data_IF_927009283508
#
_entry.id   IF_927009283508
#
_cell.length_a   1.000
_cell.length_b   1.000
_cell.length_c   1.000
_cell.angle_alpha   90.00
_cell.angle_beta   90.00
_cell.angle_gamma   90.00
#
_symmetry.space_group_name_H-M   'P 1'
#
loop_
_entity.id
_entity.type
_entity.pdbx_description
1 polymer ?
#
# COMPACT_ATOMS: atom_id res chain seq x y z
N UNK A 1 19.67 -1.56 -2.97
CA UNK A 1 20.19 -0.40 -3.74
C UNK A 1 18.90 0.23 -2.61
N UNK A 2 18.95 1.68 -2.50
CA UNK A 2 18.16 2.60 -1.92
C UNK A 2 16.95 2.28 -2.94
N UNK A 3 15.24 2.52 -2.07
CA UNK A 3 14.30 2.35 -2.51
C UNK A 3 13.75 3.92 -3.32
N UNK A 4 13.06 3.76 -4.31
CA UNK A 4 12.83 5.20 -4.89
C UNK A 4 10.79 5.80 -3.79
N UNK A 5 10.38 4.58 -3.30
CA UNK A 5 9.29 4.65 -2.01
C UNK A 5 9.32 3.65 -1.37
N UNK A 6 8.88 3.97 -0.02
CA UNK A 6 9.10 2.96 1.17
C UNK A 6 7.71 2.75 2.16
N UNK A 7 7.77 1.89 2.35
CA UNK A 7 6.47 1.81 3.89
C UNK A 7 6.96 1.61 4.70
N UNK A 8 6.50 2.02 6.19
CA UNK A 8 7.05 1.73 7.94
C UNK A 8 5.53 1.79 8.00
N UNK A 9 5.28 0.36 8.77
CA UNK A 9 4.06 0.11 9.42
C UNK A 9 4.71 0.50 11.13
N UNK A 10 4.27 1.13 11.83
CA UNK A 10 4.42 1.64 13.32
C UNK A 10 4.17 0.36 14.13
N UNK A 11 4.75 0.21 15.31
CA UNK A 11 4.06 -0.31 16.43
C UNK A 11 2.71 -0.07 16.76
N UNK A 12 2.01 1.57 16.30
CA UNK A 12 0.77 1.41 16.66
C UNK A 12 0.01 0.47 15.48
N UNK A 13 0.40 0.64 13.73
CA UNK A 13 -0.04 0.02 12.91
C UNK A 13 0.13 -1.77 13.30
N UNK A 14 1.23 -2.00 13.88
CA UNK A 14 0.90 -3.15 14.50
C UNK A 14 0.26 -4.09 15.13
N UNK A 15 -0.06 -2.83 16.45
CA UNK A 15 -1.13 -3.17 17.25
C UNK A 15 -2.93 -3.32 16.78
N UNK A 16 -2.72 -2.67 15.74
CA UNK A 16 -4.10 -2.61 15.06
C UNK A 16 -4.17 -3.94 14.03
N UNK A 17 -3.26 -3.81 13.60
CA UNK A 17 -3.01 -5.21 12.75
C UNK A 17 -3.28 -6.53 13.68
N UNK A 18 -2.87 -6.73 14.82
CA UNK A 18 -3.15 -7.68 16.00
C UNK A 18 -4.19 -7.96 16.57
N UNK A 19 -5.16 -6.40 16.56
CA UNK A 19 -6.51 -6.55 16.82
C UNK A 19 -7.01 -7.13 16.00
N UNK A 20 -6.96 -7.24 14.51
CA UNK A 20 -7.76 -7.72 13.06
C UNK A 20 -7.21 -9.24 13.39
N UNK A 21 -5.92 -9.68 13.35
CA UNK A 21 -5.35 -10.70 13.50
C UNK A 21 -5.85 -11.87 14.69
N UNK A 22 -5.62 -11.47 15.88
CA UNK A 22 -6.43 -11.85 17.12
C UNK A 22 -7.83 -12.36 17.01
N UNK A 23 -8.79 -11.33 16.54
CA UNK A 23 -10.04 -12.37 16.25
C UNK A 23 -10.23 -13.18 15.36
N UNK A 24 -9.41 -12.78 14.13
CA UNK A 24 -9.52 -13.75 12.88
C UNK A 24 -9.12 -15.14 13.75
N UNK A 25 -7.85 -14.92 14.18
CA UNK A 25 -7.44 -16.78 14.75
C UNK A 25 -8.43 -17.19 16.06
N UNK A 26 -9.19 -16.28 16.63
CA UNK A 26 -10.24 -16.94 18.00
C UNK A 26 -11.00 -17.78 17.31
N UNK A 27 -11.64 -17.28 15.84
CA UNK A 27 -13.14 -17.88 15.16
C UNK A 27 -12.43 -18.94 14.70
N UNK A 28 -11.21 -18.88 13.73
CA UNK A 28 -10.51 -20.27 13.26
C UNK A 28 -10.16 -21.29 14.79
N UNK A 29 -9.99 -20.98 15.83
CA UNK A 29 -9.71 -22.19 16.66
C UNK A 29 -10.63 -22.53 17.19
N UNK A 30 -12.23 -21.80 17.35
CA UNK A 30 -13.10 -21.99 18.02
C UNK A 30 -13.30 -23.45 16.73
N UNK A 31 -13.18 -23.42 15.50
CA UNK A 31 -13.79 -24.24 14.51
C UNK A 31 -12.81 -25.61 14.85
N UNK A 32 -12.28 -25.55 15.81
CA UNK A 32 -10.86 -27.17 15.24
C UNK A 32 -11.39 -27.97 15.89
N UNK A 33 -10.93 -28.91 15.10
CA UNK A 33 -11.56 -30.56 14.66
C UNK A 33 -10.21 -30.89 15.53
N UNK A 34 -10.45 -31.53 16.80
CA UNK A 34 -10.15 -32.82 17.48
C UNK A 34 -10.28 -34.03 17.10
N UNK A 35 -8.91 -35.41 16.51
CA UNK A 35 -9.06 -36.57 16.92
C UNK A 35 -9.68 -37.13 17.92
N UNK A 36 -10.58 -38.23 18.01
CA UNK A 36 -10.85 -39.27 18.93
C UNK A 36 -9.49 -40.01 19.48
N UNK A 37 -10.18 -39.90 20.60
CA UNK A 37 -8.18 -40.29 21.95
C UNK A 37 -9.33 -41.86 22.49
N UNK A 38 -8.26 -42.96 21.85
CA UNK A 38 -8.98 -44.25 22.11
C UNK A 38 -7.21 -45.07 22.68
N UNK A 39 -7.94 -46.09 23.64
CA UNK A 39 -6.21 -47.06 23.84
C UNK A 39 -6.85 -47.64 25.48
N UNK A 40 -5.67 -48.57 25.05
CA UNK A 40 -5.46 -49.88 26.15
C UNK A 40 -5.09 -49.11 27.90
N UNK A 41 -5.34 -49.13 28.77
CA UNK A 41 -4.73 -48.65 30.06
C UNK A 41 -4.94 -49.66 31.48
N UNK A 42 -3.78 -49.90 32.40
CA UNK A 42 -3.85 -50.41 33.50
C UNK A 42 -4.77 -50.12 34.84
N UNK A 43 -6.08 -49.63 35.35
CA UNK A 43 -6.39 -49.17 36.35
C UNK A 43 -6.47 -49.52 37.86
N UNK A 44 -5.87 -49.34 38.71
CA UNK A 44 -5.22 -49.87 40.14
C UNK A 44 -7.17 -50.02 40.61
N UNK A 45 -7.02 -51.56 40.95
CA UNK A 45 -8.88 -51.69 41.44
C UNK A 45 -9.36 -52.11 40.48
N UNK A 46 -9.44 -51.24 39.24
CA UNK A 46 -10.22 -52.28 37.96
C UNK A 46 -9.80 -53.11 37.16
N UNK A 47 -8.56 -53.27 36.95
CA UNK A 47 -7.61 -53.64 35.92
C UNK A 47 -7.36 -53.56 34.33
N UNK A 48 -7.50 -54.08 33.54
CA UNK A 48 -7.06 -53.52 32.26
C UNK A 48 -9.04 -53.21 31.54
N UNK A 49 -8.38 -51.67 31.40
CA UNK A 49 -9.65 -50.47 30.56
C UNK A 49 -9.42 -51.03 29.59
N UNK A 50 -10.47 -50.77 28.64
CA UNK A 50 -10.04 -50.21 27.59
C UNK A 50 -11.20 -48.91 27.19
N UNK A 51 -10.89 -47.62 26.63
CA UNK A 51 -11.14 -46.19 26.89
C UNK A 51 -11.13 -45.92 25.53
N UNK A 52 -12.32 -45.03 25.52
CA UNK A 52 -12.54 -43.90 23.89
C UNK A 52 -13.22 -42.45 24.96
N UNK A 53 -12.56 -41.70 24.34
CA UNK A 53 -12.81 -40.41 23.92
C UNK A 53 -13.17 -39.69 22.58
N UNK A 54 -14.54 -39.88 22.77
CA UNK A 54 -14.94 -39.30 20.85
C UNK A 54 -15.58 -38.03 21.08
N UNK A 55 -16.13 -37.40 19.86
CA UNK A 55 -17.18 -36.22 19.91
C UNK A 55 -16.11 -35.14 20.58
N UNK A 56 -15.27 -34.96 20.19
CA UNK A 56 -14.07 -33.52 21.21
C UNK A 56 -14.92 -32.41 20.60
N UNK A 57 -15.68 -31.21 20.96
CA UNK A 57 -16.39 -30.43 19.96
C UNK A 57 -15.20 -29.26 21.11
N UNK A 58 -14.82 -28.21 20.10
CA UNK A 58 -14.54 -27.00 20.67
C UNK A 58 -15.55 -26.18 21.26
N UNK A 59 -16.42 -25.42 21.93
CA UNK A 59 -17.47 -24.66 22.96
C UNK A 59 -16.66 -22.99 22.08
N UNK A 60 -15.57 -22.90 22.71
CA UNK A 60 -15.01 -21.22 23.12
C UNK A 60 -13.89 -21.54 22.65
N UNK A 61 -13.06 -20.78 22.35
CA UNK A 61 -11.19 -20.20 22.31
C UNK A 61 -11.01 -18.88 22.64
N UNK A 62 -10.36 -18.71 23.20
CA UNK A 62 -10.41 -16.74 23.86
C UNK A 62 -8.70 -17.11 23.95
N UNK A 63 -8.27 -15.59 23.80
CA UNK A 63 -7.11 -15.43 23.28
C UNK A 63 -6.53 -13.49 24.06
N UNK A 64 -6.71 -13.52 25.63
CA UNK A 64 -7.17 -12.59 26.23
C UNK A 64 -5.98 -11.66 26.22
N UNK A 65 -4.61 -12.22 26.31
CA UNK A 65 -3.69 -11.41 26.06
C UNK A 65 -2.81 -11.81 25.05
N UNK A 66 -2.35 -10.97 24.46
CA UNK A 66 -1.59 -10.72 22.69
C UNK A 66 -0.96 -9.93 22.40
N UNK A 67 0.20 -9.98 21.76
CA UNK A 67 0.89 -8.66 21.16
C UNK A 67 1.87 -9.57 19.73
N UNK A 68 1.85 -8.04 19.70
CA UNK A 68 3.29 -9.03 17.98
C UNK A 68 4.12 -8.01 18.25
N UNK A 69 5.27 -8.34 18.20
CA UNK A 69 6.12 -7.75 18.22
C UNK A 69 7.13 -7.93 17.02
N UNK A 70 7.75 -6.68 16.34
CA UNK A 70 8.93 -7.12 15.25
C UNK A 70 10.04 -7.24 16.62
N UNK A 71 10.67 -8.35 15.93
CA UNK A 71 12.59 -8.76 15.45
C UNK A 71 13.21 -8.74 14.34
N UNK A 72 14.25 -8.11 14.59
CA UNK A 72 15.43 -7.42 14.27
C UNK A 72 15.61 -9.08 13.75
N UNK A 73 15.53 -8.84 12.06
CA UNK A 73 16.45 -10.13 11.70
C UNK A 73 15.45 -11.03 11.33
N UNK A 74 14.73 -11.40 12.04
CA UNK A 74 13.45 -12.70 12.43
C UNK A 74 12.33 -12.51 11.63
N UNK A 75 11.60 -10.96 11.87
CA UNK A 75 10.49 -10.71 11.27
C UNK A 75 9.83 -10.49 12.49
N UNK A 76 8.22 -11.09 12.72
CA UNK A 76 7.61 -10.85 13.59
C UNK A 76 6.97 -11.72 14.48
N UNK A 77 6.71 -11.52 15.51
CA UNK A 77 6.84 -12.42 16.33
C UNK A 77 5.34 -12.20 17.47
N UNK A 78 4.38 -13.21 17.04
CA UNK A 78 3.13 -13.30 18.18
C UNK A 78 3.35 -14.04 19.56
N UNK A 79 3.02 -13.20 20.52
CA UNK A 79 3.14 -13.92 21.90
C UNK A 79 1.82 -14.15 22.66
N UNK A 80 1.10 -15.05 22.64
CA UNK A 80 0.09 -15.02 23.64
C UNK A 80 -0.18 -15.84 24.74
N UNK A 81 -0.68 -15.31 25.69
CA UNK A 81 -0.89 -15.42 26.93
C UNK A 81 -1.48 -15.57 27.54
N UNK A 82 -1.89 -17.01 28.91
CA UNK A 82 -3.51 -17.00 29.30
C UNK A 82 -4.21 -17.36 28.66
N UNK A 83 -4.25 -17.85 27.55
CA UNK A 83 -5.29 -18.41 26.49
C UNK A 83 -6.35 -19.56 27.09
N UNK A 84 -7.64 -19.43 27.00
CA UNK A 84 -8.07 -20.49 27.69
C UNK A 84 -9.28 -20.86 26.50
N UNK A 85 -9.93 -22.23 27.05
CA UNK A 85 -10.57 -22.78 25.73
C UNK A 85 -11.80 -23.95 26.72
N UNK A 86 -13.11 -23.93 26.20
CA UNK A 86 -13.68 -25.31 27.02
C UNK A 86 -14.26 -26.22 26.22
N UNK A 87 -14.22 -27.04 26.49
CA UNK A 87 -14.66 -28.28 25.09
C UNK A 87 -15.57 -29.05 25.74
N UNK A 88 -16.20 -30.12 25.23
CA UNK A 88 -17.21 -31.30 25.57
C UNK A 88 -16.66 -32.17 24.68
N UNK A 89 -17.00 -33.93 25.20
CA UNK A 89 -17.08 -34.77 24.11
C UNK A 89 -17.64 -36.02 25.23
N UNK A 90 -17.78 -37.49 24.76
CA UNK A 90 -18.09 -38.38 25.36
C UNK A 90 -17.41 -39.61 25.52
N UNK A 91 -17.52 -39.90 26.54
CA UNK A 91 -16.49 -40.98 27.12
C UNK A 91 -17.06 -42.46 26.56
N UNK A 92 -16.60 -43.39 26.26
CA UNK A 92 -16.80 -44.71 26.69
C UNK A 92 -15.41 -45.77 27.40
N UNK A 93 -15.69 -46.71 28.29
CA UNK A 93 -14.96 -47.51 28.74
C UNK A 93 -15.80 -49.09 28.76
N UNK A 94 -14.52 -50.30 28.53
CA UNK A 94 -14.89 -51.72 28.44
C UNK A 94 -13.72 -52.01 29.25
N UNK A 95 -14.53 -52.48 30.13
CA UNK A 95 -13.36 -53.54 31.41
C UNK A 95 -14.21 -54.61 31.99
N UNK A 96 -13.50 -55.75 31.97
CA UNK A 96 -14.03 -57.26 31.91
C UNK A 96 -15.49 -57.37 31.34
N UNK A 97 -16.64 -57.32 31.91
CA UNK A 97 -17.82 -57.47 31.25
C UNK A 97 -18.38 -56.32 31.12
N UNK A 98 -18.35 -55.26 32.14
CA UNK A 98 -18.90 -53.96 32.32
C UNK A 98 -18.86 -52.85 30.96
N UNK A 99 -19.71 -52.62 30.18
CA UNK A 99 -19.65 -51.20 29.37
C UNK A 99 -20.15 -50.30 29.78
N UNK A 100 -19.47 -48.91 29.59
CA UNK A 100 -20.01 -47.95 29.58
C UNK A 100 -19.72 -46.59 29.11
N UNK A 101 -20.87 -45.61 29.35
CA UNK A 101 -20.43 -44.37 28.78
C UNK A 101 -20.78 -43.10 29.34
N UNK A 102 -20.94 -41.90 29.01
CA UNK A 102 -21.18 -40.70 29.31
C UNK A 102 -20.48 -39.50 28.41
N UNK A 103 -20.85 -37.73 29.01
CA UNK A 103 -20.23 -36.93 28.51
C UNK A 103 -19.01 -36.73 29.52
N UNK A 104 -18.25 -35.63 28.80
CA UNK A 104 -17.69 -35.05 29.75
C UNK A 104 -17.41 -33.93 29.50
N UNK A 105 -17.37 -32.12 30.66
CA UNK A 105 -16.69 -31.10 30.00
C UNK A 105 -15.01 -31.16 30.39
N UNK A 106 -14.25 -30.50 29.67
CA UNK A 106 -13.23 -29.78 29.72
C UNK A 106 -12.51 -28.29 30.02
N UNK A 107 -12.02 -27.88 30.55
CA UNK A 107 -11.52 -27.03 30.58
C UNK A 107 -9.88 -26.73 30.46
N UNK A 108 -9.31 -26.01 29.36
CA UNK A 108 -8.08 -25.81 29.23
C UNK A 108 -7.72 -24.49 29.66
N UNK A 109 -7.04 -24.59 30.73
CA UNK A 109 -6.45 -23.12 30.96
C UNK A 109 -4.87 -22.59 31.36
N UNK A 110 -4.66 -21.61 31.09
CA UNK A 110 -3.22 -20.92 30.60
C UNK A 110 -2.52 -21.36 29.43
N UNK A 111 -2.86 -21.19 28.23
CA UNK A 111 -2.39 -21.75 27.30
C UNK A 111 -1.46 -20.59 26.94
N UNK A 112 -0.34 -20.74 26.40
CA UNK A 112 0.97 -19.89 25.94
C UNK A 112 1.41 -20.31 24.68
N UNK A 113 0.84 -19.57 23.95
CA UNK A 113 1.20 -19.56 22.28
C UNK A 113 2.17 -18.49 21.89
N UNK A 114 2.87 -19.09 21.02
CA UNK A 114 4.29 -18.01 20.30
C UNK A 114 4.39 -18.73 18.70
N UNK A 115 4.19 -17.47 18.10
CA UNK A 115 4.41 -17.96 16.60
C UNK A 115 5.38 -16.74 16.06
N UNK A 116 6.11 -17.23 15.56
CA UNK A 116 7.48 -16.53 14.61
C UNK A 116 6.66 -16.51 13.33
N UNK A 117 6.15 -15.07 12.68
CA UNK A 117 6.38 -15.05 11.11
C UNK A 117 7.63 -14.01 10.33
N UNK A 118 7.93 -15.33 9.68
CA UNK A 118 9.55 -14.55 8.88
C UNK A 118 8.56 -14.08 7.38
N UNK A 119 9.23 -13.00 7.40
CA UNK A 119 8.69 -11.68 5.92
C UNK A 119 9.95 -12.06 4.57
N UNK A 120 9.35 -12.18 3.89
CA UNK A 120 10.12 -12.22 2.10
C UNK A 120 9.84 -11.21 1.46
N UNK A 121 10.51 -11.58 0.45
CA UNK A 121 9.96 -11.24 -0.79
C UNK A 121 10.01 -12.43 -2.02
N UNK A 122 9.20 -12.42 -3.08
CA UNK A 122 9.14 -13.41 -3.76
C UNK A 122 9.94 -12.82 -5.48
N UNK A 123 9.86 -13.68 -5.95
CA UNK A 123 11.09 -13.15 -7.48
C UNK A 123 10.30 -12.18 -8.07
N UNK A 124 8.81 -11.90 -7.79
CA UNK A 124 8.10 -10.92 -8.65
C UNK A 124 8.29 -9.71 -7.61
N UNK A 125 8.56 -9.66 -6.57
CA UNK A 125 8.77 -8.44 -5.76
C UNK A 125 7.40 -8.37 -4.54
N UNK A 126 6.84 -9.38 -4.71
CA UNK A 126 5.42 -9.08 -3.78
C UNK A 126 6.04 -9.76 -2.24
N UNK A 127 4.99 -9.53 -1.40
CA UNK A 127 5.35 -9.89 -0.14
C UNK A 127 5.35 -11.30 0.47
N UNK A 128 5.72 -12.01 1.27
CA UNK A 128 5.82 -13.29 1.27
C UNK A 128 5.70 -13.14 3.00
N UNK A 129 5.00 -14.02 3.59
CA UNK A 129 4.85 -14.12 4.93
C UNK A 129 4.37 -15.42 4.98
N UNK A 130 5.30 -16.42 6.25
CA UNK A 130 5.47 -17.76 6.25
C UNK A 130 5.43 -17.83 7.96
N UNK A 131 5.37 -18.58 8.69
CA UNK A 131 5.47 -19.51 9.94
C UNK A 131 6.74 -20.16 9.59
N UNK A 132 7.62 -19.27 10.82
CA UNK A 132 9.18 -19.91 11.05
C UNK A 132 8.73 -20.75 11.97
N UNK A 133 8.29 -20.67 12.61
CA UNK A 133 8.15 -21.53 14.35
C UNK A 133 6.91 -21.31 14.81
N UNK A 134 6.60 -22.62 15.32
CA UNK A 134 4.89 -22.15 16.61
C UNK A 134 5.55 -23.16 17.79
N UNK A 135 5.04 -22.69 19.03
CA UNK A 135 5.05 -23.67 20.09
C UNK A 135 3.95 -23.55 21.19
N UNK A 136 3.45 -24.42 21.33
CA UNK A 136 1.72 -24.11 22.31
C UNK A 136 2.15 -24.77 23.38
N UNK A 137 2.02 -23.98 24.54
CA UNK A 137 2.44 -25.04 25.86
C UNK A 137 1.04 -24.42 26.76
N UNK A 138 0.56 -25.78 27.27
CA UNK A 138 -0.89 -26.09 28.15
C UNK A 138 -0.35 -25.97 29.18
N UNK A 139 -0.74 -25.34 30.20
CA UNK A 139 -0.69 -25.67 31.99
C UNK A 139 -1.29 -26.52 32.42
N UNK A 140 -2.98 -26.17 32.55
CA UNK A 140 -3.78 -26.98 33.32
C UNK A 140 -4.95 -26.97 32.63
N UNK A 141 -5.00 -28.80 32.79
CA UNK A 141 -6.20 -29.93 31.94
C UNK A 141 -7.37 -29.72 33.23
N UNK A 142 -8.52 -29.37 32.99
CA UNK A 142 -9.60 -29.40 34.21
C UNK A 142 -10.64 -30.42 33.14
N UNK A 143 -10.78 -31.65 34.02
CA UNK A 143 -11.90 -32.39 33.52
C UNK A 143 -13.05 -33.01 34.24
N UNK A 144 -14.53 -32.60 33.63
CA UNK A 144 -15.63 -33.16 34.57
C UNK A 144 -16.27 -34.25 33.61
N UNK A 145 -16.29 -35.41 34.03
CA UNK A 145 -17.30 -36.78 33.96
C UNK A 145 -18.44 -36.56 34.29
N UNK A 146 -19.57 -36.94 33.52
CA UNK A 146 -20.60 -36.89 34.02
C UNK A 146 -20.68 -38.82 34.65
N UNK A 147 -21.45 -38.67 36.14
CA UNK A 147 -21.31 -40.38 36.31
C UNK A 147 -20.40 -40.07 37.67
N UNK A 148 -20.96 -41.56 38.51
CA UNK A 148 -19.98 -41.83 39.50
C UNK A 148 -18.37 -42.16 39.60
N UNK A 149 -18.11 -42.40 38.22
CA UNK A 149 -16.64 -42.94 38.67
C UNK A 149 -15.15 -42.21 38.87
N UNK A 150 -15.36 -41.88 40.03
CA UNK A 150 -13.83 -41.43 40.62
C UNK A 150 -12.82 -42.29 40.07
N UNK A 151 -12.44 -43.23 39.32
CA UNK A 151 -11.45 -43.79 38.59
C UNK A 151 -11.41 -43.31 37.50
N UNK A 152 -12.22 -42.76 37.05
CA UNK A 152 -12.10 -41.78 35.54
C UNK A 152 -11.27 -40.64 35.59
N UNK A 153 -11.03 -40.35 36.40
CA UNK A 153 -10.13 -38.73 36.81
C UNK A 153 -9.01 -39.69 37.14
N UNK A 154 -8.46 -40.26 37.63
CA UNK A 154 -6.97 -40.81 37.92
C UNK A 154 -7.01 -41.69 36.57
N UNK A 155 -7.54 -41.99 35.82
CA UNK A 155 -7.26 -42.48 34.04
C UNK A 155 -6.60 -41.50 33.28
N UNK A 156 -7.74 -40.37 33.64
CA UNK A 156 -7.50 -39.48 32.65
C UNK A 156 -6.02 -38.72 32.88
N UNK A 157 -5.92 -38.07 34.45
CA UNK A 157 -4.36 -37.57 34.72
C UNK A 157 -3.28 -38.22 34.35
N UNK A 158 -3.40 -39.70 34.59
CA UNK A 158 -2.52 -40.80 34.43
C UNK A 158 -2.01 -41.15 32.98
N UNK A 159 -2.76 -41.02 32.43
CA UNK A 159 -2.87 -41.59 30.54
C UNK A 159 -3.33 -40.52 29.84
N UNK A 160 -4.63 -40.29 29.77
CA UNK A 160 -5.14 -39.42 28.75
C UNK A 160 -4.70 -37.69 28.88
N UNK A 161 -4.55 -37.17 29.71
CA UNK A 161 -4.35 -35.91 29.72
C UNK A 161 -2.84 -35.20 28.84
N UNK A 162 -2.13 -36.46 28.85
CA UNK A 162 -0.65 -35.98 28.57
C UNK A 162 -0.80 -36.79 26.94
N UNK A 163 -1.48 -36.98 26.72
CA UNK A 163 -1.60 -37.23 25.17
C UNK A 163 -2.60 -36.37 24.77
N UNK A 164 -3.84 -35.74 25.19
CA UNK A 164 -4.86 -35.35 24.89
C UNK A 164 -4.01 -33.66 25.19
N UNK A 165 -2.92 -33.29 25.90
CA UNK A 165 -2.30 -32.27 25.37
C UNK A 165 -1.26 -32.00 24.36
N UNK A 166 -0.25 -33.14 24.28
CA UNK A 166 0.10 -33.27 22.95
C UNK A 166 -0.77 -32.92 21.85
N UNK A 167 -1.98 -33.50 21.63
CA UNK A 167 -2.50 -33.40 20.61
C UNK A 167 -3.01 -32.15 19.90
N UNK A 168 -3.54 -31.48 21.76
CA UNK A 168 -4.08 -30.19 21.20
C UNK A 168 -2.55 -29.38 21.20
N UNK A 169 -1.73 -28.86 21.94
CA UNK A 169 -0.52 -28.31 21.56
C UNK A 169 -0.21 -28.07 20.05
N UNK A 170 -0.33 -29.30 18.91
CA UNK A 170 -0.29 -29.89 17.96
C UNK A 170 -1.06 -29.45 17.28
N UNK A 171 -2.49 -29.84 16.86
CA UNK A 171 -3.62 -29.03 16.58
C UNK A 171 -3.71 -27.31 16.63
N UNK A 172 -3.42 -26.81 16.96
CA UNK A 172 -2.87 -24.93 17.28
C UNK A 172 -2.19 -24.72 16.53
N UNK A 173 -1.04 -25.50 16.65
CA UNK A 173 -0.22 -25.05 15.74
C UNK A 173 -0.09 -25.27 14.24
N UNK A 174 -0.90 -26.69 13.88
CA UNK A 174 -1.65 -26.71 12.60
C UNK A 174 -2.23 -26.31 12.05
N UNK A 175 -3.24 -25.60 13.03
CA UNK A 175 -4.09 -24.25 12.44
C UNK A 175 -3.48 -23.30 12.21
N UNK A 176 -2.82 -22.71 13.28
CA UNK A 176 -1.95 -21.12 12.86
C UNK A 176 -1.37 -21.42 11.59
N UNK A 177 -0.23 -22.49 11.66
CA UNK A 177 0.58 -22.79 9.95
C UNK A 177 -0.17 -22.45 8.59
N UNK A 178 -1.94 -23.16 8.91
CA UNK A 178 -2.68 -23.83 7.54
C UNK A 178 -2.85 -21.91 7.48
N UNK A 179 -3.30 -21.17 8.64
CA UNK A 179 -4.49 -19.80 8.78
C UNK A 179 -3.31 -18.74 8.19
N UNK A 180 -1.74 -18.92 8.60
CA UNK A 180 -0.71 -18.13 8.19
C UNK A 180 -0.69 -18.25 6.15
N UNK A 181 -0.36 -19.32 5.88
CA UNK A 181 -0.35 -19.54 4.67
C UNK A 181 -1.81 -19.53 3.65
N UNK A 182 -2.78 -19.67 4.24
CA UNK A 182 -4.03 -19.82 3.26
C UNK A 182 -4.51 -18.55 3.47
N UNK A 183 -4.92 -17.65 4.27
CA UNK A 183 -5.35 -16.39 4.27
C UNK A 183 -4.67 -15.05 4.62
N UNK A 184 -3.68 -15.20 5.51
CA UNK A 184 -2.68 -13.98 5.71
C UNK A 184 -1.84 -13.59 4.47
N UNK A 185 -0.93 -14.65 4.00
CA UNK A 185 -0.12 -14.94 2.93
C UNK A 185 -1.08 -14.57 1.35
N UNK A 186 -2.01 -14.83 1.39
CA UNK A 186 -3.01 -14.67 0.30
C UNK A 186 -3.36 -13.13 0.59
N UNK A 187 -3.43 -12.29 1.23
CA UNK A 187 -4.04 -11.30 2.27
C UNK A 187 -3.07 -10.22 1.39
N UNK A 188 -1.77 -10.73 1.93
CA UNK A 188 -0.32 -9.73 2.16
C UNK A 188 -0.65 -10.01 0.46
N UNK A 189 -0.71 -10.98 -0.35
CA UNK A 189 -0.20 -10.94 -1.96
C UNK A 189 -1.25 -9.81 -2.77
N UNK A 190 -2.42 -9.21 -2.13
CA UNK A 190 -3.14 -8.29 -2.68
C UNK A 190 -2.55 -6.92 -2.82
N UNK A 191 -1.34 -6.64 -1.83
CA UNK A 191 -0.21 -5.36 -2.21
C UNK A 191 0.34 -5.47 -3.57
N UNK A 192 -0.13 -4.58 -4.23
CA UNK A 192 -0.21 -4.12 -5.88
C UNK A 192 1.49 -3.91 -6.00
N UNK A 193 2.11 -4.60 -6.96
CA UNK A 193 3.22 -4.50 -6.96
C UNK A 193 3.65 -3.63 -8.46
N UNK A 194 2.07 -3.89 -9.34
CA UNK A 194 2.17 -2.72 -10.36
C UNK A 194 0.96 -2.28 -10.13
N UNK A 195 0.64 -0.76 -10.50
CA UNK A 195 -0.55 0.03 -10.38
C UNK A 195 -0.03 0.79 -11.73
N UNK A 196 -1.06 0.11 -12.70
CA UNK A 196 -1.83 1.33 -13.70
C UNK A 196 -2.08 2.65 -12.96
N UNK A 197 -1.64 3.78 -13.57
CA UNK A 197 -2.35 4.83 -13.55
C UNK A 197 -3.03 5.53 -14.67
N UNK A 198 -2.97 5.21 -15.82
CA UNK A 198 -3.69 5.82 -17.09
C UNK A 198 -3.05 4.84 -18.01
N UNK A 199 -3.82 4.88 -19.47
CA UNK A 199 -3.29 4.87 -20.65
C UNK A 199 -2.02 4.47 -21.14
N UNK A 200 -0.89 5.29 -20.56
CA UNK A 200 0.02 5.30 -21.01
C UNK A 200 1.10 4.72 -19.64
N UNK A 201 1.32 5.08 -19.01
CA UNK A 201 1.67 5.35 -17.80
C UNK A 201 1.64 4.27 -16.45
N UNK A 202 2.22 3.59 -15.72
CA UNK A 202 2.06 2.71 -14.87
C UNK A 202 3.38 2.99 -13.77
N UNK A 203 3.02 2.31 -12.30
CA UNK A 203 3.80 2.73 -10.58
C UNK A 203 4.50 0.74 -10.88
N UNK A 204 6.19 1.12 -10.84
CA UNK A 204 6.36 -0.14 -10.44
C UNK A 204 6.79 -0.26 -8.63
N UNK A 205 5.82 -0.83 -7.77
CA UNK A 205 6.15 -0.94 -6.44
C UNK A 205 6.71 -2.47 -5.98
N UNK A 206 7.60 -3.23 -6.76
CA UNK A 206 7.80 -4.09 -6.58
C UNK A 206 9.15 -4.18 -4.77
N UNK A 207 9.10 -4.97 -4.63
CA UNK A 207 10.05 -4.92 -3.22
C UNK A 207 11.41 -5.22 -3.61
N UNK A 208 12.52 -3.85 -3.51
CA UNK A 208 13.89 -4.25 -3.46
C UNK A 208 14.80 -5.16 -2.65
N UNK A 209 13.77 -5.29 -1.72
CA UNK A 209 14.36 -6.06 -0.28
C UNK A 209 13.04 -6.60 0.24
N UNK A 210 13.63 -7.99 1.42
CA UNK A 210 12.85 -8.49 2.26
C UNK A 210 12.19 -7.37 3.04
N UNK A 211 11.08 -7.32 3.55
CA UNK A 211 10.88 -6.55 4.63
C UNK A 211 11.66 -6.24 6.00
N UNK A 212 11.96 -5.45 6.53
CA UNK A 212 12.92 -5.08 7.63
C UNK A 212 12.16 -4.60 8.54
N UNK A 213 12.03 -5.97 9.85
CA UNK A 213 11.82 -5.52 10.85
C UNK A 213 12.64 -5.12 12.16
N UNK A 214 12.59 -3.30 12.68
CA UNK A 214 13.12 -2.90 13.22
C UNK A 214 12.79 -3.07 14.81
N UNK A 215 13.25 -2.34 16.02
CA UNK A 215 12.85 -2.54 16.89
C UNK A 215 11.55 -1.84 17.33
N UNK A 216 10.65 -1.30 16.53
CA UNK A 216 10.13 -0.34 16.86
C UNK A 216 8.74 -0.36 15.68
N UNK A 217 9.12 -1.02 14.26
CA UNK A 217 8.71 -0.38 13.22
C UNK A 217 8.27 -1.32 11.85
N UNK A 218 8.14 -2.20 11.13
CA UNK A 218 8.21 -2.66 9.85
C UNK A 218 8.77 -1.71 8.75
N UNK A 219 9.58 -1.88 7.73
CA UNK A 219 9.95 -0.71 6.97
C UNK A 219 9.87 -2.13 5.23
N UNK A 220 9.33 -1.49 4.80
CA UNK A 220 9.08 -2.03 3.35
C UNK A 220 9.65 -1.36 2.08
N UNK A 221 10.81 -1.55 1.76
CA UNK A 221 11.40 -0.82 0.32
C UNK A 221 11.14 -1.19 -0.73
N UNK A 222 10.42 -0.30 -1.61
CA UNK A 222 9.72 -0.91 -2.92
C UNK A 222 10.83 -0.16 -3.82
N UNK A 223 10.61 -0.42 -5.51
CA UNK A 223 11.20 0.28 -6.22
C UNK A 223 10.96 1.57 -6.09
N UNK A 224 9.04 1.97 -6.50
CA UNK A 224 9.13 3.46 -6.45
C UNK A 224 9.57 4.44 -7.94
N UNK A 225 9.07 3.58 -9.17
CA UNK A 225 9.43 3.94 -9.96
C UNK A 225 8.26 4.18 -11.25
N UNK A 226 8.06 5.08 -12.32
CA UNK A 226 6.90 5.03 -12.79
C UNK A 226 7.38 4.08 -14.20
N UNK A 227 7.01 4.08 -15.13
CA UNK A 227 7.28 3.07 -16.70
C UNK A 227 5.73 3.07 -18.08
N UNK A 228 6.71 3.81 -18.75
CA UNK A 228 5.36 3.74 -19.91
C UNK A 228 5.13 2.56 -20.55
N UNK A 229 3.62 2.22 -20.67
CA UNK A 229 3.12 1.39 -20.97
C UNK A 229 3.64 0.57 -22.34
N UNK A 230 4.18 1.51 -23.00
CA UNK A 230 4.38 1.83 -24.30
C UNK A 230 5.71 0.72 -24.40
N UNK A 231 6.68 1.39 -23.85
CA UNK A 231 8.17 0.98 -23.50
C UNK A 231 9.50 0.86 -22.01
N UNK A 232 9.32 -0.18 -21.42
CA UNK A 232 10.12 0.15 -19.93
C UNK A 232 11.31 0.42 -20.86
N UNK A 233 11.74 1.45 -20.06
CA UNK A 233 13.10 2.21 -20.39
C UNK A 233 13.87 2.09 -19.03
N UNK A 234 15.21 2.62 -19.03
CA UNK A 234 15.69 2.63 -17.58
C UNK A 234 15.76 3.90 -17.17
N UNK A 235 16.22 4.67 -16.54
CA UNK A 235 16.28 5.54 -15.76
C UNK A 235 17.92 6.05 -15.27
N UNK A 236 18.04 6.70 -15.62
CA UNK A 236 19.22 7.30 -15.83
C UNK A 236 20.17 7.86 -14.24
N UNK A 237 19.33 8.04 -13.27
CA UNK A 237 19.54 8.05 -12.16
C UNK A 237 19.30 6.99 -10.88
N UNK A 238 19.87 7.31 -9.90
CA UNK A 238 19.39 6.03 -8.44
C UNK A 238 19.19 7.07 -7.80
N UNK A 239 17.62 6.12 -6.72
CA UNK A 239 17.31 6.53 -5.59
C UNK A 239 18.03 6.73 -4.56
N UNK A 240 17.70 8.30 -3.94
CA UNK A 240 18.67 9.02 -2.75
C UNK A 240 18.12 8.40 -1.57
N UNK A 241 19.22 7.41 -0.38
CA UNK A 241 18.82 7.28 0.92
C UNK A 241 17.41 7.91 1.68
N UNK A 242 16.48 7.20 1.73
CA UNK A 242 14.91 8.00 2.76
C UNK A 242 15.71 8.11 4.24
N UNK A 243 15.95 9.29 4.32
CA UNK A 243 15.95 9.13 5.93
C UNK A 243 14.46 9.53 6.62
N UNK A 244 14.12 8.30 7.04
CA UNK A 244 12.88 8.34 7.57
C UNK A 244 12.78 9.09 9.43
N UNK A 245 11.74 9.85 9.76
CA UNK A 245 12.13 10.17 11.25
C UNK A 245 11.78 9.20 12.06
N UNK A 246 12.27 8.96 13.25
CA UNK A 246 11.63 8.14 14.28
C UNK A 246 10.82 8.10 15.12
N UNK A 247 9.98 9.01 14.58
CA UNK A 247 8.66 9.82 15.47
C UNK A 247 7.32 8.77 14.79
N UNK A 248 6.57 8.58 15.45
CA UNK A 248 5.76 7.08 15.41
C UNK A 248 4.08 7.93 15.34
N UNK A 249 3.75 9.04 15.30
CA UNK A 249 2.14 9.70 15.51
C UNK A 249 1.68 8.91 15.03
N UNK A 250 1.11 8.07 13.73
CA UNK A 250 0.16 7.75 12.51
C UNK A 250 0.74 6.03 12.99
N UNK A 251 0.09 5.12 12.30
CA UNK A 251 -0.02 3.41 11.84
C UNK A 251 0.65 3.52 10.76
N UNK A 252 0.91 4.11 10.02
CA UNK A 252 1.47 3.69 8.30
C UNK A 252 2.23 4.78 8.04
N UNK A 253 3.30 5.15 7.85
CA UNK A 253 4.00 6.11 6.74
C UNK A 253 4.69 5.39 5.23
N UNK A 254 4.24 6.85 4.43
CA UNK A 254 4.90 6.47 3.08
C UNK A 254 5.75 7.63 2.93
N UNK A 255 6.72 7.01 2.37
CA UNK A 255 7.58 8.11 1.86
C UNK A 255 8.02 7.92 0.02
N UNK A 256 7.39 8.98 -0.51
CA UNK A 256 8.02 9.14 -2.09
C UNK A 256 9.06 9.82 -2.17
N UNK A 257 10.09 9.32 -2.75
CA UNK A 257 11.95 10.33 -2.83
C UNK A 257 11.14 10.90 -4.50
N UNK A 258 12.25 11.72 -3.91
CA UNK A 258 12.71 13.28 -5.40
C UNK A 258 12.40 12.09 -6.63
N UNK A 259 12.99 11.05 -6.65
CA UNK A 259 13.27 9.87 -7.31
C UNK A 259 12.09 9.17 -8.13
N UNK A 260 10.96 9.26 -7.13
CA UNK A 260 9.87 8.68 -7.84
C UNK A 260 9.19 9.83 -8.33
N UNK A 261 8.75 10.61 -8.34
CA UNK A 261 8.18 11.88 -8.89
C UNK A 261 8.96 12.14 -10.34
N UNK A 262 10.56 12.36 -10.15
CA UNK A 262 11.03 12.31 -11.33
C UNK A 262 11.18 11.23 -12.20
N UNK A 263 11.04 10.24 -11.80
CA UNK A 263 10.55 8.77 -12.86
C UNK A 263 9.33 8.92 -13.86
N UNK A 264 8.24 9.59 -12.55
CA UNK A 264 7.15 10.44 -13.54
C UNK A 264 7.30 11.17 -14.83
N UNK A 265 7.68 12.10 -14.43
CA UNK A 265 8.34 13.01 -15.34
C UNK A 265 8.59 12.43 -16.70
N UNK A 266 9.59 11.61 -16.23
CA UNK A 266 10.69 10.94 -17.73
C UNK A 266 9.31 10.50 -18.20
N UNK A 267 8.61 9.61 -17.61
CA UNK A 267 7.57 8.42 -18.22
C UNK A 267 6.60 9.17 -18.97
N UNK A 268 6.03 10.16 -18.34
CA UNK A 268 5.10 10.75 -18.89
C UNK A 268 5.62 11.31 -20.64
N UNK A 269 6.53 11.99 -20.54
CA UNK A 269 7.72 13.00 -21.05
C UNK A 269 7.75 12.03 -22.51
N UNK A 270 8.22 10.61 -22.45
CA UNK A 270 8.73 9.75 -23.11
C UNK A 270 7.70 9.18 -24.08
N UNK A 271 6.11 8.98 -22.97
CA UNK A 271 5.27 8.79 -23.65
C UNK A 271 4.54 9.57 -24.76
N UNK A 272 5.16 10.65 -24.93
CA UNK A 272 4.58 11.88 -25.45
C UNK A 272 3.47 12.70 -24.83
N UNK A 273 2.74 12.10 -23.47
CA UNK A 273 1.68 13.02 -22.33
C UNK A 273 2.06 14.19 -22.57
N UNK A 274 3.01 14.78 -22.28
CA UNK A 274 2.99 16.19 -22.01
C UNK A 274 2.98 17.00 -23.57
N UNK A 275 2.25 17.05 -23.98
CA UNK A 275 1.74 18.03 -24.91
C UNK A 275 0.54 18.30 -25.04
N UNK A 276 0.14 19.71 -25.31
CA UNK A 276 -1.30 20.60 -24.77
C UNK A 276 -1.31 20.96 -26.23
N UNK A 277 -2.68 21.20 -26.65
CA UNK A 277 -2.84 22.65 -27.90
C UNK A 277 -4.04 23.15 -27.49
N UNK A 278 -3.67 24.37 -27.33
CA UNK A 278 -4.51 25.44 -26.86
C UNK A 278 -5.05 26.16 -28.48
N UNK A 279 -6.52 26.13 -28.58
CA UNK A 279 -7.43 26.35 -29.82
C UNK A 279 -7.83 27.59 -29.07
N UNK A 280 -8.67 28.42 -29.95
CA UNK A 280 -10.30 29.15 -29.33
C UNK A 280 -10.87 28.93 -28.79
N UNK A 281 -11.28 27.52 -29.49
CA UNK A 281 -12.30 26.63 -28.19
C UNK A 281 -11.54 26.06 -27.20
N UNK A 282 -10.65 25.95 -26.88
CA UNK A 282 -9.87 26.23 -25.31
C UNK A 282 -9.99 27.01 -24.12
N UNK A 283 -10.46 28.19 -25.18
CA UNK A 283 -10.30 29.70 -24.20
C UNK A 283 -11.14 30.03 -23.41
N UNK A 284 -11.72 29.75 -22.13
CA UNK A 284 -12.76 30.48 -21.59
C UNK A 284 -13.68 31.77 -22.19
N UNK A 285 -15.27 31.17 -22.62
CA UNK A 285 -15.96 32.24 -23.18
C UNK A 285 -16.10 33.43 -22.50
N UNK A 286 -15.91 33.74 -21.35
CA UNK A 286 -16.05 34.91 -20.60
C UNK A 286 -14.26 35.28 -21.12
N UNK A 287 -13.73 34.50 -21.51
CA UNK A 287 -12.24 35.49 -21.92
C UNK A 287 -12.58 36.59 -22.99
N UNK A 288 -12.38 37.93 -22.90
CA UNK A 288 -12.48 39.09 -24.33
C UNK A 288 -11.86 39.20 -25.57
N UNK A 289 -10.72 38.00 -25.45
CA UNK A 289 -9.99 37.60 -26.44
C UNK A 289 -10.36 36.14 -27.03
N UNK A 290 -9.98 36.41 -28.79
CA UNK A 290 -9.87 35.25 -29.29
C UNK A 290 -8.23 34.84 -29.96
N UNK A 291 -8.25 33.92 -30.12
CA UNK A 291 -6.68 32.58 -30.71
C UNK A 291 -6.61 33.27 -32.22
N UNK A 292 -6.40 34.17 -32.89
CA UNK A 292 -6.26 34.94 -34.03
C UNK A 292 -5.13 35.88 -34.15
N UNK A 293 -4.96 35.41 -36.05
CA UNK A 293 -3.84 36.24 -36.20
C UNK A 293 -4.26 37.99 -36.25
N UNK A 294 -5.64 38.59 -36.72
CA UNK A 294 -5.44 39.96 -36.36
C UNK A 294 -5.48 40.59 -34.65
N UNK A 295 -5.64 39.89 -33.63
CA UNK A 295 -5.59 39.98 -32.16
C UNK A 295 -3.86 40.27 -31.92
N UNK A 296 -3.68 38.99 -32.51
CA UNK A 296 -1.81 38.67 -32.63
C UNK A 296 -0.61 39.98 -33.06
N UNK A 297 -1.29 40.47 -34.24
CA UNK A 297 -0.98 41.50 -35.08
C UNK A 297 -0.03 42.55 -34.23
N UNK A 298 -1.20 43.54 -33.30
CA UNK A 298 -0.89 44.13 -32.35
C UNK A 298 0.73 43.82 -31.29
N UNK A 299 1.31 42.55 -31.29
CA UNK A 299 2.56 42.30 -30.72
C UNK A 299 3.48 42.02 -31.92
N UNK A 300 3.22 41.23 -33.20
CA UNK A 300 3.74 41.07 -34.37
C UNK A 300 3.27 41.95 -35.80
N UNK A 301 3.52 43.10 -36.09
CA UNK A 301 3.18 43.65 -37.32
C UNK A 301 2.54 43.16 -38.01
N UNK A 302 3.83 42.51 -38.98
CA UNK A 302 3.64 41.90 -39.93
C UNK A 302 2.37 40.43 -40.30
N UNK A 303 2.48 40.10 -38.45
CA UNK A 303 1.00 39.14 -39.39
C UNK A 303 0.15 38.72 -40.12
N UNK A 304 -0.51 40.01 -39.23
CA UNK A 304 -1.54 40.60 -40.45
C UNK A 304 -1.23 40.63 -41.98
N UNK A 305 -0.48 41.13 -42.55
CA UNK A 305 -0.14 40.60 -43.87
C UNK A 305 0.37 39.49 -44.35
N UNK A 306 1.17 38.65 -43.69
CA UNK A 306 1.17 37.38 -43.68
C UNK A 306 0.09 36.37 -44.23
N UNK A 307 -0.82 36.78 -42.95
CA UNK A 307 -1.49 35.83 -42.46
C UNK A 307 -2.93 36.41 -41.94
N UNK A 308 -3.87 37.36 -42.53
CA UNK A 308 -4.71 38.16 -42.55
C UNK A 308 -6.18 37.26 -42.12
N UNK A 309 -6.30 37.79 -40.69
CA UNK A 309 -7.48 36.99 -40.17
C UNK A 309 -7.64 35.25 -40.30
N UNK A 310 -6.38 35.04 -39.49
CA UNK A 310 -6.86 33.22 -39.37
C UNK A 310 -6.65 32.86 -38.36
N UNK A 311 -7.61 31.76 -37.80
CA UNK A 311 -7.39 31.38 -36.63
C UNK A 311 -6.08 30.85 -36.47
N UNK A 312 -5.68 31.29 -34.75
CA UNK A 312 -4.25 30.42 -34.09
C UNK A 312 -4.63 29.14 -33.69
N UNK A 313 -3.73 28.49 -33.26
CA UNK A 313 -3.24 27.58 -32.53
C UNK A 313 -2.07 27.31 -31.86
N UNK A 314 -1.91 26.93 -30.57
CA UNK A 314 -0.35 26.85 -29.75
C UNK A 314 -0.30 25.46 -29.74
N UNK A 315 0.67 24.70 -29.72
CA UNK A 315 0.88 23.71 -29.43
C UNK A 315 2.09 23.67 -28.47
N UNK A 316 2.07 23.17 -27.29
CA UNK A 316 2.91 23.29 -26.37
C UNK A 316 3.29 22.03 -25.89
N UNK A 317 4.75 22.10 -25.86
CA UNK A 317 5.52 20.57 -25.33
C UNK A 317 6.67 20.85 -24.44
N UNK A 318 7.09 20.01 -23.77
CA UNK A 318 8.65 20.14 -23.02
C UNK A 318 9.19 19.33 -24.13
N UNK A 319 10.41 20.25 -24.44
CA UNK A 319 11.67 19.89 -24.73
C UNK A 319 12.30 18.46 -23.99
N UNK A 320 12.43 18.70 -23.16
CA UNK A 320 12.97 17.93 -21.65
C UNK A 320 11.97 17.20 -20.57
N UNK A 321 12.32 16.10 -20.23
CA UNK A 321 11.47 15.62 -19.11
C UNK A 321 11.50 16.82 -17.87
N UNK A 322 10.40 17.15 -17.17
CA UNK A 322 10.66 18.18 -15.89
C UNK A 322 10.88 17.32 -14.60
N UNK A 323 12.03 17.92 -14.33
CA UNK A 323 13.23 17.77 -13.04
C UNK A 323 12.08 18.75 -11.73
N UNK A 324 11.83 17.81 -10.67
CA UNK A 324 11.65 18.46 -9.21
C UNK A 324 12.53 17.93 -8.26
N UNK A 325 12.74 18.71 -7.51
CA UNK A 325 13.50 18.76 -6.04
C UNK A 325 12.40 18.67 -4.68
N UNK A 326 12.95 18.20 -3.69
CA UNK A 326 12.12 18.39 -2.32
C UNK A 326 12.61 18.93 -1.66
N UNK A 327 12.79 19.75 -0.96
CA UNK A 327 12.88 20.16 0.58
C UNK A 327 12.18 20.35 1.59
N UNK A 328 12.71 21.16 2.60
CA UNK A 328 11.92 20.71 3.86
C UNK A 328 10.53 21.93 3.68
N UNK A 329 10.77 23.12 2.92
CA UNK A 329 9.84 24.14 2.11
C UNK A 329 8.81 23.59 1.52
N UNK A 330 8.87 22.08 0.96
CA UNK A 330 8.07 21.80 -0.30
C UNK A 330 9.03 21.74 -1.22
N UNK A 331 7.73 21.37 -2.98
CA UNK A 331 8.64 20.98 -4.02
C UNK A 331 8.77 21.90 -4.92
N UNK A 332 9.75 21.94 -5.66
CA UNK A 332 10.30 23.02 -6.43
C UNK A 332 10.52 22.14 -7.97
N UNK A 333 9.20 22.94 -8.74
CA UNK A 333 9.87 22.66 -10.06
C UNK A 333 10.03 23.72 -10.87
N UNK A 334 11.32 23.41 -11.97
CA UNK A 334 11.36 24.21 -12.82
C UNK A 334 11.38 23.96 -14.48
N UNK A 335 9.91 23.64 -14.69
CA UNK A 335 9.59 23.08 -16.01
C UNK A 335 10.07 24.66 -17.21
N UNK A 336 10.37 23.57 -18.40
CA UNK A 336 10.86 24.08 -19.31
C UNK A 336 9.78 23.67 -20.64
N UNK A 337 9.07 24.54 -21.12
CA UNK A 337 8.11 24.36 -22.11
C UNK A 337 7.93 25.37 -23.37
N UNK A 338 7.84 24.64 -24.73
CA UNK A 338 7.78 25.31 -25.80
C UNK A 338 6.53 25.27 -26.05
N UNK A 339 6.07 26.26 -26.81
CA UNK A 339 4.40 27.01 -27.23
C UNK A 339 5.07 27.23 -28.39
N UNK A 340 4.86 26.18 -29.36
CA UNK A 340 4.85 26.93 -31.06
C UNK A 340 3.34 27.11 -31.29
N UNK A 341 3.45 28.93 -31.99
CA UNK A 341 2.65 29.25 -32.46
C UNK A 341 2.20 28.70 -34.30
N UNK A 342 1.01 28.15 -34.59
CA UNK A 342 0.52 28.18 -36.11
C UNK A 342 -0.82 29.07 -36.45
N UNK A 343 -0.55 29.72 -37.50
CA UNK A 343 -2.11 29.98 -38.44
C UNK A 343 -2.56 28.77 -38.96
N UNK A 344 -4.08 28.75 -38.71
CA UNK A 344 -4.77 27.84 -39.42
C UNK A 344 -5.22 28.16 -40.97
N UNK A 345 -4.47 27.89 -41.60
CA UNK A 345 -4.82 27.88 -43.27
C UNK A 345 -6.47 27.49 -43.58
N UNK A 346 -7.19 28.26 -44.92
CA UNK A 346 -8.39 27.61 -45.21
C UNK A 346 -8.61 26.13 -45.42
N UNK A 347 -6.93 25.65 -45.96
CA UNK A 347 -7.38 24.08 -46.45
C UNK A 347 -6.88 23.17 -44.96
N UNK A 348 -6.83 24.10 -43.80
CA UNK A 348 -6.39 23.38 -42.74
C UNK A 348 -5.11 23.04 -42.45
N UNK A 349 -4.26 23.23 -43.10
CA UNK A 349 -2.72 23.03 -43.17
C UNK A 349 -2.22 24.37 -41.87
N UNK A 350 -1.19 23.91 -41.33
CA UNK A 350 -0.50 24.57 -40.12
C UNK A 350 0.53 25.49 -41.20
N UNK A 351 0.34 26.43 -40.47
CA UNK A 351 1.85 27.33 -40.98
C UNK A 351 2.44 27.86 -39.70
N UNK A 352 4.01 27.35 -39.72
CA UNK A 352 4.45 27.76 -38.23
C UNK A 352 4.39 29.25 -38.21
N UNK A 353 4.24 29.73 -37.38
CA UNK A 353 4.41 31.37 -36.98
C UNK A 353 5.87 31.57 -36.54
N UNK A 354 6.04 31.26 -34.87
CA UNK A 354 6.97 31.41 -33.83
C UNK A 354 6.93 30.18 -32.83
N UNK A 355 8.17 30.13 -32.41
CA UNK A 355 8.33 29.22 -30.79
C UNK A 355 8.75 30.12 -29.81
N UNK A 356 7.92 30.34 -28.52
CA UNK A 356 8.01 30.52 -27.65
C UNK A 356 8.81 29.66 -26.01
N UNK A 357 9.80 29.66 -25.36
CA UNK A 357 10.25 29.39 -24.78
C UNK A 357 9.61 29.92 -23.03
N UNK A 358 9.04 29.42 -22.26
CA UNK A 358 7.97 29.44 -21.38
C UNK A 358 8.98 28.42 -19.96
N UNK A 359 9.52 29.21 -19.49
CA UNK A 359 10.47 28.86 -17.84
C UNK A 359 9.96 30.06 -16.92
N UNK A 360 9.46 29.07 -15.86
CA UNK A 360 9.03 29.57 -13.98
C UNK A 360 9.41 28.04 -13.51
N UNK A 361 9.74 28.63 -11.98
CA UNK A 361 9.76 27.85 -10.78
C UNK A 361 8.30 27.98 -10.61
N UNK A 362 7.74 26.40 -10.71
CA UNK A 362 6.53 25.91 -10.04
C UNK A 362 6.63 25.64 -8.61
N UNK A 363 5.51 26.22 -7.50
CA UNK A 363 5.47 25.20 -6.59
C UNK A 363 4.76 24.06 -6.81
N UNK A 364 4.38 23.55 -5.89
CA UNK A 364 3.40 22.55 -6.04
C UNK A 364 2.69 22.10 -4.27
N UNK A 365 1.52 22.34 -4.33
CA UNK A 365 1.20 21.28 -3.14
C UNK A 365 0.46 20.13 -3.34
N UNK A 366 1.10 19.36 -2.20
CA UNK A 366 0.47 17.65 -2.32
C UNK A 366 -0.35 17.26 -0.85
N UNK A 367 -1.33 16.48 -1.31
CA UNK A 367 -2.06 15.74 -0.25
C UNK A 367 -2.29 14.36 -0.74
N UNK A 368 -2.95 13.75 0.54
CA UNK A 368 -3.63 12.31 -0.09
C UNK A 368 -5.10 12.51 -0.50
N UNK A 369 -5.41 11.61 -0.89
CA UNK A 369 -7.26 11.54 -1.01
C UNK A 369 -7.55 10.17 -1.75
N UNK A 370 -7.96 9.36 -0.75
CA UNK A 370 -8.48 8.15 -1.09
C UNK A 370 -7.67 7.06 -1.87
N UNK A 371 -6.59 6.89 -1.10
CA UNK A 371 -5.21 6.30 -1.58
C UNK A 371 -4.68 7.00 -2.39
N UNK A 372 -4.43 7.85 -2.93
CA UNK A 372 -3.86 8.92 -4.50
C UNK A 372 -3.10 9.68 -3.67
N UNK A 373 -1.65 9.85 -4.14
CA UNK A 373 -1.09 10.84 -3.83
C UNK A 373 -1.58 12.26 -5.13
N UNK A 374 -2.22 13.31 -4.58
CA UNK A 374 -3.10 14.20 -5.07
C UNK A 374 -1.64 15.31 -5.21
N UNK A 375 -1.55 16.01 -6.23
CA UNK A 375 -1.39 17.10 -6.34
C UNK A 375 -2.41 18.54 -7.12
N UNK A 376 -1.68 20.01 -6.25
CA UNK A 376 -1.89 21.07 -7.21
C UNK A 376 -0.48 22.13 -7.11
N UNK A 377 -0.62 22.52 -8.75
CA UNK A 377 0.39 23.33 -8.83
C UNK A 377 0.15 24.92 -9.00
N UNK A 378 0.89 25.63 -8.32
CA UNK A 378 0.69 27.16 -8.47
C UNK A 378 1.95 27.85 -9.34
N UNK A 379 1.14 28.44 -9.97
CA UNK A 379 2.29 29.06 -11.17
C UNK A 379 2.13 30.55 -11.66
N UNK A 380 3.78 30.90 -10.79
CA UNK A 380 3.19 32.73 -10.80
C UNK A 380 3.73 33.30 -12.03
N UNK A 381 3.99 34.47 -12.55
CA UNK A 381 4.45 34.70 -13.53
C UNK A 381 5.16 34.55 -14.13
N UNK A 382 4.83 33.69 -15.52
CA UNK A 382 6.17 32.83 -16.26
C UNK A 382 7.05 33.72 -16.75
N UNK A 383 8.44 33.81 -17.40
CA UNK A 383 9.37 34.47 -18.17
C UNK A 383 9.44 33.64 -19.57
N UNK A 384 9.57 34.66 -20.40
CA UNK A 384 9.19 34.22 -21.89
C UNK A 384 10.21 34.73 -22.39
N UNK A 385 10.89 33.50 -23.75
CA UNK A 385 11.81 34.11 -24.28
C UNK A 385 11.58 33.33 -26.28
N UNK A 386 12.16 34.34 -26.97
CA UNK A 386 11.44 33.93 -28.57
C UNK A 386 12.72 32.69 -28.75
N UNK A 387 12.84 31.61 -28.95
CA UNK A 387 13.59 30.55 -29.92
C UNK A 387 13.37 30.73 -30.94
N UNK A 388 12.49 30.97 -31.87
CA UNK A 388 12.40 31.24 -33.00
C UNK A 388 11.05 31.95 -33.71
N UNK A 389 11.22 32.35 -35.09
CA UNK A 389 10.63 33.08 -35.56
C UNK A 389 10.14 33.11 -36.79
N UNK A 390 9.59 32.83 -37.60
CA UNK A 390 9.00 32.96 -39.36
C UNK A 390 8.39 34.20 -39.61
N UNK A 391 7.90 34.75 -38.62
CA UNK A 391 7.22 35.91 -38.73
C UNK A 391 8.49 37.49 -38.38
N UNK A 392 9.10 37.31 -38.58
CA UNK A 392 9.94 38.73 -38.20
C UNK A 392 10.58 38.67 -36.89
N UNK A 393 11.14 39.41 -36.65
CA UNK A 393 11.53 39.72 -34.87
C UNK A 393 10.51 40.48 -34.37
N UNK A 394 10.25 40.42 -33.03
CA UNK A 394 9.08 40.92 -32.06
C UNK A 394 9.41 41.47 -30.79
N UNK A 395 9.30 41.81 -30.05
CA UNK A 395 9.36 42.31 -28.96
C UNK A 395 8.54 41.28 -27.95
N UNK A 396 9.28 40.24 -27.11
CA UNK A 396 8.05 38.72 -26.47
C UNK A 396 7.78 39.67 -25.55
N UNK A 397 7.83 40.89 -25.23
CA UNK A 397 7.86 41.05 -23.44
C UNK A 397 6.52 41.80 -23.78
N UNK A 398 5.80 42.23 -24.91
CA UNK A 398 4.38 42.63 -25.26
C UNK A 398 3.29 41.62 -24.98
N UNK A 399 4.02 40.40 -25.58
CA UNK A 399 2.47 39.29 -25.46
C UNK A 399 2.61 38.72 -23.44
N UNK A 400 3.86 39.49 -22.82
CA UNK A 400 3.95 38.68 -21.49
C UNK A 400 2.03 38.62 -20.54
N UNK A 401 1.30 39.83 -20.94
CA UNK A 401 -0.09 39.32 -20.13
C UNK A 401 -1.21 38.42 -20.91
N UNK A 402 -1.00 38.35 -22.16
CA UNK A 402 -1.81 37.27 -22.78
C UNK A 402 -1.18 36.03 -22.57
N UNK A 403 0.01 35.57 -22.67
CA UNK A 403 0.76 34.21 -22.77
C UNK A 403 0.58 33.55 -20.40
N UNK A 404 0.54 34.84 -20.08
CA UNK A 404 -0.35 34.63 -18.26
C UNK A 404 -1.71 34.21 -18.67
N UNK A 405 -2.64 35.39 -18.83
CA UNK A 405 -4.03 34.34 -18.98
C UNK A 405 -4.03 33.08 -19.65
N UNK A 406 -3.29 33.11 -20.23
CA UNK A 406 -3.65 31.52 -21.50
C UNK A 406 -3.41 30.48 -20.03
N UNK A 407 -1.69 30.70 -19.71
CA UNK A 407 -1.43 30.07 -18.26
C UNK A 407 -1.96 29.33 -17.85
N UNK A 408 -2.47 30.61 -16.99
CA UNK A 408 -3.29 30.77 -15.87
C UNK A 408 -4.80 30.21 -15.86
N UNK A 409 -5.65 30.53 -16.95
CA UNK A 409 -7.21 30.19 -16.98
C UNK A 409 -7.35 28.83 -18.00
N UNK A 410 -5.93 28.67 -18.91
CA UNK A 410 -6.06 27.45 -19.83
C UNK A 410 -5.27 26.25 -19.64
N UNK A 411 -4.15 26.23 -19.44
CA UNK A 411 -3.20 25.48 -18.89
C UNK A 411 -3.34 24.41 -17.55
N UNK A 412 -2.97 25.68 -16.68
CA UNK A 412 -2.57 25.26 -15.58
C UNK A 412 -4.63 24.58 -14.97
N UNK A 413 -5.50 24.75 -15.32
CA UNK A 413 -6.56 24.01 -14.73
C UNK A 413 -6.31 22.53 -15.26
N UNK A 414 -6.24 22.91 -16.52
CA UNK A 414 -6.34 21.12 -16.53
C UNK A 414 -4.91 20.31 -16.76
N UNK A 415 -3.41 20.81 -15.81
CA UNK A 415 -2.55 19.94 -14.99
C UNK A 415 -3.30 19.92 -14.00
N UNK A 416 -3.83 20.42 -12.95
CA UNK A 416 -4.58 20.42 -11.63
C UNK A 416 -5.53 19.55 -12.05
N UNK A 417 -6.35 19.63 -12.94
CA UNK A 417 -7.48 18.27 -12.92
C UNK A 417 -7.19 17.12 -12.84
N UNK A 418 -5.58 16.84 -13.50
CA UNK A 418 -4.84 15.41 -13.86
C UNK A 418 -3.93 15.24 -12.54
N UNK A 419 -3.51 16.25 -11.93
CA UNK A 419 -2.63 15.71 -10.28
C UNK A 419 -3.45 15.58 -9.39
N UNK A 420 -5.06 16.11 -9.45
CA UNK A 420 -5.84 15.66 -8.54
C UNK A 420 -6.25 14.35 -8.85
N UNK A 421 -6.73 13.97 -10.35
CA UNK A 421 -6.45 12.32 -10.05
C UNK A 421 -5.63 11.66 -9.66
N UNK A 422 -4.38 11.82 -9.35
CA UNK A 422 -3.41 11.89 -8.03
C UNK A 422 -2.80 10.20 -9.00
N UNK A 423 -2.35 9.93 -7.74
CA UNK A 423 -1.39 8.76 -7.84
C UNK A 423 -1.36 7.41 -7.08
N UNK A 424 -1.60 6.12 -7.34
CA UNK A 424 -2.02 5.47 -6.58
C UNK A 424 -1.30 5.07 -5.39
N UNK A 425 -1.08 4.94 -4.17
CA UNK A 425 -0.40 4.00 -3.53
C UNK A 425 -0.40 2.85 -3.13
N UNK A 426 0.54 2.14 -2.68
CA UNK A 426 0.72 0.94 -2.70
C UNK A 426 -0.18 -0.04 -1.16
N UNK A 427 -1.23 -0.19 -1.76
CA UNK A 427 -1.79 -0.64 0.02
C UNK A 427 -2.48 -1.99 -0.59
N UNK A 428 -2.76 -2.96 0.37
CA UNK A 428 -3.73 -4.05 0.84
C UNK A 428 -5.10 -4.24 0.40
N UNK A 429 -5.74 -4.87 -0.30
CA UNK A 429 -7.54 -4.84 -0.70
C UNK A 429 -7.58 -4.74 0.82
N UNK A 430 -8.63 -3.49 0.80
CA UNK A 430 -10.00 -3.41 1.89
C UNK A 430 -9.55 -2.33 3.23
N UNK A 431 -8.41 -1.54 2.84
CA UNK A 431 -7.41 -0.52 3.46
C UNK A 431 -8.11 0.84 3.40
N UNK A 432 -8.39 1.87 4.12
CA UNK A 432 -8.74 2.92 4.08
C UNK A 432 -7.71 3.45 4.95
N UNK A 433 -7.12 4.83 4.87
CA UNK A 433 -6.47 6.06 5.12
C UNK A 433 -7.34 6.71 5.55
N UNK A 434 -7.01 7.36 6.80
CA UNK A 434 -7.41 8.67 8.12
C UNK A 434 -6.52 9.12 8.06
N UNK A 435 -6.77 10.60 9.07
CA UNK A 435 -6.05 11.35 9.81
C UNK A 435 -4.86 11.81 9.19
N UNK A 436 -4.69 11.56 8.08
CA UNK A 436 -3.34 12.18 6.83
C UNK A 436 -2.75 13.48 7.47
N UNK A 437 -1.04 13.11 7.65
CA UNK A 437 -0.35 14.15 8.12
C UNK A 437 0.72 14.15 6.73
N UNK A 438 0.64 15.26 6.01
CA UNK A 438 1.74 15.67 5.19
C UNK A 438 3.09 16.50 5.49
N UNK A 439 4.54 15.51 5.22
CA UNK A 439 5.85 16.99 5.85
C UNK A 439 6.34 16.60 4.77
N UNK A 440 7.25 17.62 4.09
CA UNK A 440 7.89 17.72 3.34
C UNK A 440 9.88 17.28 4.39
N UNK A 441 10.37 16.33 3.43
CA UNK A 441 11.99 16.15 4.23
C UNK A 441 12.85 16.36 3.27
N UNK A 442 13.77 16.85 3.26
CA UNK A 442 14.99 16.45 2.17
C UNK A 442 14.96 15.35 1.57
N UNK A 443 14.75 15.08 -0.03
CA UNK A 443 14.97 14.72 -0.87
C UNK A 443 13.39 13.56 -0.92
N UNK A 444 12.59 13.55 -0.25
CA UNK A 444 11.45 12.87 -0.29
C UNK A 444 9.94 13.61 0.65
N UNK A 445 9.02 13.12 0.53
CA UNK A 445 7.77 13.47 0.68
C UNK A 445 7.07 12.29 1.66
N UNK A 446 7.27 12.56 3.06
CA UNK A 446 6.76 11.65 4.03
C UNK A 446 4.99 12.11 3.84
N UNK A 447 4.42 10.84 3.81
CA UNK A 447 2.58 10.88 4.18
C UNK A 447 2.54 10.27 5.09
N UNK A 448 1.77 10.54 6.55
CA UNK A 448 1.45 9.65 7.74
C UNK A 448 0.37 9.08 7.57
N UNK A 449 -0.79 8.37 8.00
CA UNK A 449 -1.53 8.30 8.43
C UNK A 449 -2.07 6.96 9.12
N UNK A 450 -3.67 7.02 9.89
CA UNK A 450 -4.05 5.79 10.44
C UNK A 450 -4.74 5.40 9.70
N UNK A 451 -5.29 3.50 9.99
CA UNK A 451 -5.23 2.75 8.96
C UNK A 451 -6.98 1.89 9.27
N UNK A 452 -7.74 1.89 8.41
CA UNK A 452 -8.90 0.95 8.54
C UNK A 452 -9.35 0.10 7.98
N UNK A 453 -9.70 -1.03 8.23
CA UNK A 453 -9.71 -2.61 7.73
C UNK A 453 -11.07 -3.07 7.54
N UNK A 454 -11.40 -3.07 6.38
CA UNK A 454 -12.71 -3.34 6.48
C UNK A 454 -12.96 -4.71 6.22
N UNK A 455 -13.63 -5.47 7.06
CA UNK A 455 -13.65 -6.94 7.14
C UNK A 455 -14.85 -7.36 6.17
N UNK A 456 -15.05 -8.86 5.47
CA UNK A 456 -15.75 -9.30 4.71
C UNK A 456 -17.18 -9.65 5.62
#
# INVERSE_FOLDING_TARGET
TNPGFMVRITQAGLDYAHQQGIAILEKELAQLKLPDISGDSRVMRVGKVHYELSRLRLRDFHLPYSRITPISNVGLQVSISNAFAELDGDWRVKFLFVRDHGSFDLKVENVYIKISLRLGSDAAGKPTISTSDCSTRISSIRVLFSGKFGWLYNLFHSVIESRFRKILEGKICDLVTKSVHNELQTYMQTLPVTARIDAKTGIDYALVAPPRATAQSLDADLKGEFYSLAHRSTVPFSPLPLAFPSDHDRMVYFGASSYFFNTAGIAYHKAGALVFEITDTTIPKDADFHLNTSIFSAFIPHLEEMYPNMPMKFRLSTPTAPFLTIGPGGISLKPIVDAQAYAILPDSSLAPLFVLSLVRNVSAVINERSGHIVGSLDVGRIRLSLKNSAVGSFQVRTMQSLMNILTSNVLLPRLNARLNEGFPLPMPDRIQLSNILVRFHQNFLLLGADVHFQPK
#
